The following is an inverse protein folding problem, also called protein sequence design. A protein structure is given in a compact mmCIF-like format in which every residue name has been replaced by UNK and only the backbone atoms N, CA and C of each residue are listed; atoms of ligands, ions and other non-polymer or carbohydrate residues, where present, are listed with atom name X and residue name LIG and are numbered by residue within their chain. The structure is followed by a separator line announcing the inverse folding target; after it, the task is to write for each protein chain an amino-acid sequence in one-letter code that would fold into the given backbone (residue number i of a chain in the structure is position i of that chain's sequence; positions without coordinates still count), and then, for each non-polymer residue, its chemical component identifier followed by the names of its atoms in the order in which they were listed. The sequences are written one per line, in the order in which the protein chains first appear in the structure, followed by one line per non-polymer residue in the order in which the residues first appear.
data_IF_340368627817
#
_entry.id   IF_340368627817
#
_cell.length_a   1.000
_cell.length_b   1.000
_cell.length_c   1.000
_cell.angle_alpha   90.00
_cell.angle_beta   90.00
_cell.angle_gamma   90.00
#
_symmetry.space_group_name_H-M   'P 1'
#
loop_
_entity.id
_entity.type
_entity.pdbx_description
1 polymer ?
#
# COMPACT_ATOMS: atom_id res chain seq x y z
N UNK A 1 2.71 -5.91 -19.31
CA UNK A 1 2.80 -4.65 -17.68
C UNK A 1 1.95 -5.00 -16.58
N UNK A 2 1.91 -4.81 -15.58
CA UNK A 2 1.45 -5.70 -14.41
C UNK A 2 0.16 -4.52 -14.66
N UNK A 3 -0.94 -4.17 -14.43
CA UNK A 3 -1.76 -3.08 -14.28
C UNK A 3 -1.66 -2.46 -12.99
N UNK A 4 -0.90 -1.87 -12.81
CA UNK A 4 -1.31 -0.61 -11.37
C UNK A 4 -2.44 -0.64 -10.90
N UNK A 5 -3.06 -1.31 -10.45
CA UNK A 5 -4.31 -1.93 -9.73
C UNK A 5 -4.56 -0.36 -8.84
N UNK A 6 -5.57 0.83 -9.37
CA UNK A 6 -5.63 1.61 -8.36
C UNK A 6 -5.92 1.49 -6.93
N UNK A 7 -4.76 1.67 -5.89
CA UNK A 7 -5.40 1.55 -5.18
C UNK A 7 -6.61 2.27 -4.04
N UNK A 8 -7.79 1.07 -3.73
CA UNK A 8 -9.37 1.79 -3.39
C UNK A 8 -9.18 1.46 -1.93
N UNK A 9 -8.72 2.69 -1.03
CA UNK A 9 -9.48 2.72 0.11
C UNK A 9 -10.29 2.51 0.91
N UNK A 10 -11.52 2.73 0.22
CA UNK A 10 -12.39 2.11 0.85
C UNK A 10 -13.72 0.61 0.60
N UNK A 11 -12.52 0.12 -0.59
CA UNK A 11 -12.27 -1.55 -0.73
C UNK A 11 -11.17 -2.41 0.35
N UNK A 12 -10.65 -1.38 0.83
CA UNK A 12 -9.36 -2.03 1.34
C UNK A 12 -10.65 -1.81 3.12
N UNK A 13 -10.96 -0.42 3.29
CA UNK A 13 -11.77 -0.38 4.64
C UNK A 13 -12.65 -2.06 4.53
N UNK A 14 -13.25 -1.83 3.72
CA UNK A 14 -14.48 -2.85 3.52
C UNK A 14 -14.07 -4.15 3.72
N UNK A 15 -13.22 -4.66 3.42
CA UNK A 15 -11.76 -6.30 3.17
C UNK A 15 -11.50 -5.92 4.75
N UNK A 16 -11.32 -5.36 5.20
CA UNK A 16 -10.57 -4.96 6.70
C UNK A 16 -11.40 -5.10 7.55
N UNK A 17 -12.42 -4.67 7.68
CA UNK A 17 -13.70 -5.26 8.60
C UNK A 17 -14.26 -6.70 8.61
N UNK A 18 -13.88 -6.86 7.24
CA UNK A 18 -14.88 -8.82 7.20
C UNK A 18 -13.63 -9.60 7.68
N UNK A 19 -11.92 -9.09 7.45
CA UNK A 19 -11.33 -10.04 8.04
C UNK A 19 -11.05 -9.99 9.27
N UNK A 20 -11.31 -8.53 10.15
CA UNK A 20 -10.98 -8.51 11.56
C UNK A 20 -12.42 -8.80 12.41
N UNK A 21 -13.55 -9.31 11.46
CA UNK A 21 -14.62 -9.96 12.42
C UNK A 21 -14.68 -11.45 12.35
N UNK A 22 -13.99 -11.99 11.07
CA UNK A 22 -13.54 -13.68 10.93
C UNK A 22 -11.84 -13.52 12.16
N UNK A 23 -11.59 -13.47 12.66
CA UNK A 23 -10.60 -13.27 13.97
C UNK A 23 -8.58 -12.77 13.12
N UNK A 24 -8.53 -12.37 12.09
CA UNK A 24 -7.69 -12.60 11.51
C UNK A 24 -6.23 -11.63 11.65
N UNK A 25 -5.41 -11.97 11.68
CA UNK A 25 -4.18 -11.16 12.70
C UNK A 25 -4.13 -9.88 11.90
N UNK A 26 -4.05 -8.58 12.59
CA UNK A 26 -3.68 -7.57 12.09
C UNK A 26 -2.32 -7.17 11.22
N UNK A 27 -1.60 -7.79 11.63
CA UNK A 27 -0.31 -7.19 11.21
C UNK A 27 0.63 -8.90 11.10
N UNK A 28 1.76 -8.79 10.25
CA UNK A 28 2.09 -9.54 9.82
C UNK A 28 2.35 -10.24 7.90
N UNK A 29 2.70 -11.23 7.65
CA UNK A 29 2.79 -11.39 6.03
C UNK A 29 1.57 -11.44 5.45
N UNK A 30 0.30 -11.67 6.19
CA UNK A 30 -0.78 -11.82 5.53
C UNK A 30 -1.44 -11.04 6.70
N UNK A 31 -1.42 -9.88 6.99
CA UNK A 31 -1.96 -9.17 8.18
C UNK A 31 -3.15 -8.78 7.16
N UNK A 32 -4.00 -8.00 8.08
CA UNK A 32 -5.68 -6.95 7.58
C UNK A 32 -4.58 -5.65 7.68
N UNK A 33 -3.17 -4.99 7.80
CA UNK A 33 -3.23 -3.94 7.34
C UNK A 33 -1.74 -3.87 6.30
N UNK A 34 -1.23 -5.18 6.14
CA UNK A 34 -0.18 -5.40 4.89
C UNK A 34 -0.51 -4.57 3.72
N UNK A 35 -1.60 -4.60 3.47
CA UNK A 35 -1.78 -3.35 1.96
C UNK A 35 -1.71 -2.31 2.28
N UNK A 36 -1.86 -1.33 3.09
CA UNK A 36 -1.49 -0.48 3.60
C UNK A 36 -0.34 -0.28 3.69
N UNK A 37 0.27 -0.87 4.28
CA UNK A 37 1.68 -0.66 4.95
C UNK A 37 2.50 -0.73 3.21
N UNK A 38 2.07 -1.84 2.32
CA UNK A 38 2.75 -1.98 1.12
C UNK A 38 2.79 -0.34 0.61
N UNK A 39 1.38 0.03 0.62
CA UNK A 39 0.76 1.39 -0.24
C UNK A 39 1.72 2.51 0.39
N UNK A 40 1.93 2.62 1.50
CA UNK A 40 3.27 3.49 1.87
C UNK A 40 4.57 3.70 2.03
N UNK A 41 5.12 2.24 1.47
CA UNK A 41 6.47 2.12 1.43
C UNK A 41 6.45 2.52 -0.18
N UNK A 42 5.49 2.08 -1.18
CA UNK A 42 5.24 1.85 -2.61
C UNK A 42 5.54 3.69 -2.59
N UNK A 43 4.69 4.50 -2.08
CA UNK A 43 4.64 5.67 -2.34
C UNK A 43 5.91 6.76 -1.94
N UNK A 44 6.49 5.97 -0.88
CA UNK A 44 7.60 6.52 -0.21
C UNK A 44 9.05 6.03 -1.43
N UNK A 45 9.00 5.74 -2.10
CA UNK A 45 9.67 4.66 -2.90
C UNK A 45 9.62 5.76 -4.42
N UNK A 46 8.49 5.55 -4.88
CA UNK A 46 8.05 6.73 -5.57
C UNK A 46 9.04 7.96 -5.53
N UNK A 47 8.12 8.61 -4.54
CA UNK A 47 9.07 9.81 -3.84
C UNK A 47 10.40 9.64 -3.65
N UNK A 48 11.38 9.23 -3.17
CA UNK A 48 12.73 9.59 -3.43
C UNK A 48 13.17 9.35 -5.05
N UNK A 49 12.34 8.52 -6.14
CA UNK A 49 12.88 8.34 -7.18
C UNK A 49 12.66 10.01 -7.70
N UNK A 50 11.18 10.37 -7.83
CA UNK A 50 10.55 11.76 -8.28
C UNK A 50 11.90 12.69 -7.85
N UNK A 51 12.29 12.67 -6.47
CA UNK A 51 13.30 13.36 -5.85
C UNK A 51 14.83 13.34 -6.25
N UNK A 52 14.86 11.91 -6.96
CA UNK A 52 16.26 11.73 -7.40
C UNK A 52 16.45 12.24 -9.21
N UNK A 53 15.09 12.17 -9.56
CA UNK A 53 14.90 12.67 -11.06
C UNK A 53 15.04 14.16 -10.85
N UNK A 54 14.65 14.84 -10.50
CA UNK A 54 14.52 16.31 -10.38
C UNK A 54 15.92 17.16 -9.99
N UNK A 55 16.88 16.05 -9.33
CA UNK A 55 18.46 16.60 -8.41
C UNK A 55 19.00 16.07 -10.21
N UNK A 56 19.11 15.07 -10.47
CA UNK A 56 19.60 14.75 -12.19
C UNK A 56 19.44 16.23 -13.17
N UNK A 57 17.93 16.38 -13.05
CA UNK A 57 17.36 17.30 -14.43
C UNK A 57 18.07 18.69 -14.07
N UNK A 58 19.17 19.12 -12.78
CA UNK A 58 19.48 20.34 -12.68
C UNK A 58 20.63 20.57 -12.74
#
# INVERSE_FOLDING_TARGET
MEQTKQFDLETVKQEAVRRLLSGEPLMGKDGIFTPLIKQVLESALEGEIEAHMTEEER
#
